data_IF_238885689569
#
_entry.id   IF_238885689569
#
_cell.length_a   1.000
_cell.length_b   1.000
_cell.length_c   1.000
_cell.angle_alpha   90.00
_cell.angle_beta   90.00
_cell.angle_gamma   90.00
#
_symmetry.space_group_name_H-M   'P 1'
#
loop_
_entity.id
_entity.type
_entity.pdbx_description
1 polymer ?
#
# COMPACT_ATOMS: atom_id res chain seq x y z
N UNK A 1 -13.53 -12.39 -0.47
CA UNK A 1 -13.54 -11.43 -0.90
C UNK A 1 -12.39 -10.91 -1.70
N UNK A 2 -12.65 -9.78 -2.51
CA UNK A 2 -11.56 -8.97 -3.21
C UNK A 2 -10.53 -8.98 -2.02
N UNK A 3 -9.00 -8.30 -1.83
CA UNK A 3 -8.91 -7.41 -0.82
C UNK A 3 -8.87 -6.25 -1.62
N UNK A 4 -8.24 -5.47 -0.40
CA UNK A 4 -8.49 -3.89 -0.39
C UNK A 4 -6.97 -3.07 0.13
N UNK A 5 -6.44 -2.32 -0.38
CA UNK A 5 -5.19 -1.21 0.31
C UNK A 5 -5.68 0.03 0.17
N UNK A 6 -6.26 0.47 1.62
CA UNK A 6 -6.24 2.09 1.84
C UNK A 6 -5.10 2.78 2.28
N UNK A 7 -4.64 3.71 1.92
CA UNK A 7 -3.90 5.19 1.87
C UNK A 7 -4.43 5.97 2.54
N UNK A 8 -4.00 6.54 3.59
CA UNK A 8 -4.30 7.87 4.48
C UNK A 8 -3.46 9.08 4.24
N UNK A 9 -4.08 10.23 4.12
CA UNK A 9 -3.79 11.55 3.67
C UNK A 9 -3.30 11.96 5.36
N UNK A 10 -1.91 11.99 5.65
CA UNK A 10 -1.77 12.53 6.78
C UNK A 10 -0.41 13.12 7.09
N UNK A 11 -0.18 14.12 5.80
CA UNK A 11 0.70 14.89 5.89
C UNK A 11 2.03 13.66 5.44
N UNK A 12 3.34 14.22 5.92
CA UNK A 12 4.38 13.10 6.03
C UNK A 12 4.25 12.32 6.96
N UNK A 13 3.47 11.65 7.02
CA UNK A 13 3.24 10.61 7.79
C UNK A 13 2.38 9.06 7.41
N UNK A 14 2.44 8.47 8.05
CA UNK A 14 2.05 7.04 7.20
C UNK A 14 0.96 6.13 8.14
N UNK A 15 -0.08 5.60 7.29
CA UNK A 15 -0.99 4.41 7.83
C UNK A 15 -1.38 4.12 6.74
N UNK A 16 -1.78 2.82 6.54
CA UNK A 16 -2.02 2.06 5.26
C UNK A 16 -2.83 1.16 6.13
N UNK A 17 -4.40 0.59 5.82
CA UNK A 17 -5.05 -0.15 5.82
C UNK A 17 -4.82 -1.36 4.82
N UNK A 18 -4.33 -2.71 5.08
CA UNK A 18 -5.23 -3.92 4.50
C UNK A 18 -5.90 -4.61 4.92
N UNK A 19 -7.24 -4.73 3.72
CA UNK A 19 -8.27 -5.85 4.27
C UNK A 19 -7.94 -6.80 3.30
N UNK A 20 -7.90 -8.11 4.04
CA UNK A 20 -8.08 -9.51 3.11
C UNK A 20 -9.14 -10.05 2.98
N UNK A 21 -9.01 -11.39 2.02
CA UNK A 21 -10.39 -11.50 1.32
C UNK A 21 -11.02 -12.63 2.32
N UNK A 22 -10.32 -12.89 3.39
CA UNK A 22 -11.03 -13.29 4.84
C UNK A 22 -11.52 -12.41 5.73
N UNK A 23 -11.60 -10.82 5.55
CA UNK A 23 -12.11 -10.04 6.53
C UNK A 23 -11.17 -9.59 7.91
N UNK A 24 -9.63 -10.02 7.89
CA UNK A 24 -8.50 -9.87 8.62
C UNK A 24 -8.21 -8.60 8.13
N UNK A 25 -7.67 -7.81 8.98
CA UNK A 25 -7.40 -6.24 9.14
C UNK A 25 -6.49 -6.16 9.24
N UNK A 26 -5.02 -5.70 9.04
CA UNK A 26 -3.35 -5.56 8.79
C UNK A 26 -3.30 -4.38 8.41
N UNK A 27 -2.60 -3.25 10.04
CA UNK A 27 -2.50 -1.98 9.66
C UNK A 27 -1.35 -1.76 10.01
N UNK A 28 -0.70 -1.27 8.75
CA UNK A 28 0.90 -0.48 8.46
C UNK A 28 0.87 1.08 8.72
N UNK A 29 1.46 0.70 10.01
CA UNK A 29 1.70 2.44 10.60
C UNK A 29 0.53 3.16 11.14
N UNK A 30 0.87 3.91 12.32
CA UNK A 30 -0.25 4.82 13.10
C UNK A 30 0.37 6.09 13.39
N UNK A 31 0.50 6.88 11.93
CA UNK A 31 1.22 7.79 12.53
C UNK A 31 -0.17 9.36 12.63
N UNK A 32 -1.02 9.21 13.46
CA UNK A 32 -1.68 10.02 13.72
C UNK A 32 -1.59 12.05 14.01
N UNK A 33 -1.17 12.33 13.16
CA UNK A 33 -0.48 13.71 12.96
C UNK A 33 -1.45 14.70 12.84
N UNK A 34 -2.88 14.34 12.68
CA UNK A 34 -3.56 15.19 12.69
C UNK A 34 -3.74 16.55 13.89
N UNK A 35 -3.44 17.56 13.81
CA UNK A 35 -3.62 18.73 14.52
C UNK A 35 -5.25 18.95 14.81
N UNK A 36 -5.78 18.58 16.02
CA UNK A 36 -7.63 19.28 16.59
C UNK A 36 -7.47 20.88 16.23
N UNK A 37 -6.28 21.12 16.95
CA UNK A 37 -6.69 22.94 17.32
C UNK A 37 -5.90 23.36 16.14
N UNK A 38 -6.29 23.09 15.28
CA UNK A 38 -6.24 23.90 13.55
C UNK A 38 -7.30 23.70 12.55
N UNK A 39 -7.86 23.98 12.70
CA UNK A 39 -9.19 24.09 12.36
C UNK A 39 -8.73 23.94 10.57
N UNK A 40 -8.07 24.62 9.88
CA UNK A 40 -7.59 24.28 8.60
C UNK A 40 -6.40 23.09 8.41
N UNK A 41 -6.16 22.44 9.33
CA UNK A 41 -5.58 21.01 8.77
C UNK A 41 -6.20 20.10 8.18
N UNK A 42 -5.50 20.26 6.76
CA UNK A 42 -6.48 18.97 6.02
C UNK A 42 -6.28 18.02 6.09
N UNK A 43 -5.06 17.40 6.68
CA UNK A 43 -5.34 15.74 6.79
C UNK A 43 -6.40 15.21 8.02
N UNK A 44 -6.68 13.70 7.41
CA UNK A 44 -7.92 13.28 7.85
C UNK A 44 -7.50 13.26 9.32
N UNK A 45 -8.69 12.72 9.84
CA UNK A 45 -9.06 12.24 11.48
C UNK A 45 -8.80 10.75 11.56
N UNK A 46 -7.64 10.45 11.62
CA UNK A 46 -6.96 9.06 10.95
C UNK A 46 -7.93 8.34 12.23
N UNK A 47 -7.99 8.54 13.55
CA UNK A 47 -8.63 7.84 14.38
C UNK A 47 -10.19 7.31 14.16
N UNK A 48 -10.71 8.88 13.67
CA UNK A 48 -11.88 8.56 13.02
C UNK A 48 -12.16 7.84 12.37
N UNK A 49 -11.67 7.78 11.30
CA UNK A 49 -11.29 7.13 9.80
C UNK A 49 -11.43 5.86 10.36
N UNK A 50 -10.38 4.93 11.04
CA UNK A 50 -10.39 3.37 11.37
C UNK A 50 -11.55 3.22 12.48
N UNK A 51 -12.03 3.45 13.10
CA UNK A 51 -13.15 3.89 13.84
C UNK A 51 -14.35 3.25 13.38
N UNK A 52 -14.55 4.14 12.09
CA UNK A 52 -15.99 4.09 11.50
C UNK A 52 -15.79 2.57 10.84
N UNK A 53 -14.58 2.06 9.63
CA UNK A 53 -13.51 0.83 9.21
C UNK A 53 -14.03 -0.21 10.03
N UNK A 54 -13.90 -0.04 11.41
CA UNK A 54 -14.08 -0.98 12.58
C UNK A 54 -15.47 -1.44 12.67
N UNK A 55 -16.25 -0.71 13.13
CA UNK A 55 -17.77 -0.41 13.11
C UNK A 55 -18.31 -1.05 12.06
N UNK A 56 -18.17 -0.44 10.65
CA UNK A 56 -18.56 -1.33 9.92
C UNK A 56 -18.26 -2.40 9.76
N UNK A 57 -17.56 -3.10 10.38
CA UNK A 57 -17.14 -4.58 10.09
C UNK A 57 -17.76 -5.24 11.49
N UNK A 58 -18.55 -4.58 12.27
CA UNK A 58 -18.99 -5.32 13.27
C UNK A 58 -17.97 -5.39 14.33
N UNK A 59 -16.78 -5.00 14.64
CA UNK A 59 -14.77 -5.73 15.06
C UNK A 59 -14.36 -4.39 16.14
N UNK A 60 -13.93 -4.19 16.81
CA UNK A 60 -12.95 -3.73 18.00
C UNK A 60 -11.59 -3.63 17.50
N UNK A 61 -11.20 -4.81 16.64
CA UNK A 61 -9.59 -5.06 17.15
C UNK A 61 -8.86 -4.91 15.47
N UNK A 62 -7.73 -4.64 15.37
CA UNK A 62 -7.21 -5.38 14.20
C UNK A 62 -6.66 -6.65 14.19
N UNK A 63 -6.58 -7.55 13.38
CA UNK A 63 -6.00 -9.03 13.58
C UNK A 63 -4.15 -8.36 13.69
N UNK A 64 -3.67 -7.07 12.87
CA UNK A 64 -2.40 -6.99 12.42
C UNK A 64 -2.27 -5.26 12.53
N UNK A 65 -1.23 -5.25 13.72
CA UNK A 65 -0.85 -3.59 13.77
C UNK A 65 0.67 -3.49 13.51
N UNK A 66 1.31 -3.43 12.35
CA UNK A 66 2.77 -3.87 12.17
C UNK A 66 3.42 -1.94 12.60
N UNK A 67 4.20 -1.60 13.10
CA UNK A 67 4.98 -0.63 13.12
C UNK A 67 6.37 -0.99 12.64
N UNK A 68 7.02 -0.19 11.15
CA UNK A 68 8.08 -0.72 10.34
C UNK A 68 8.80 0.21 11.25
N UNK A 69 9.12 0.97 11.93
CA UNK A 69 9.82 1.31 12.75
C UNK A 69 9.18 2.56 13.87
N UNK A 70 10.34 3.23 14.81
CA UNK A 70 9.62 4.25 15.96
C UNK A 70 9.54 5.19 15.76
N UNK A 71 9.65 6.30 14.37
CA UNK A 71 9.69 7.73 14.22
C UNK A 71 8.17 8.17 14.50
N UNK A 72 7.66 9.11 14.88
CA UNK A 72 6.75 9.81 15.45
C UNK A 72 5.71 9.74 14.35
N UNK A 73 6.04 9.97 13.01
CA UNK A 73 5.36 10.38 11.50
C UNK A 73 4.87 8.56 11.55
N UNK A 74 5.35 7.64 12.20
CA UNK A 74 4.37 6.20 11.99
C UNK A 74 4.04 5.55 13.17
N UNK A 75 3.91 6.56 14.59
CA UNK A 75 4.03 5.55 15.98
C UNK A 75 2.90 6.52 16.72
N UNK A 76 2.93 7.95 16.15
CA UNK A 76 2.02 9.53 17.05
C UNK A 76 0.32 8.90 17.34
N UNK A 77 0.65 9.09 18.86
CA UNK A 77 -0.40 8.75 19.48
C UNK A 77 -1.30 8.14 19.38
N UNK A 78 -0.25 6.78 19.45
CA UNK A 78 -1.03 5.30 19.45
C UNK A 78 -1.42 4.99 20.93
N UNK A 79 -1.10 5.46 22.01
CA UNK A 79 -1.07 5.54 23.55
C UNK A 79 -2.76 5.80 24.04
N UNK A 80 -3.26 7.21 22.71
CA UNK A 80 -4.75 7.71 22.95
C UNK A 80 -5.76 6.38 22.24
N UNK A 81 -5.38 5.76 20.88
CA UNK A 81 -6.05 5.03 20.33
C UNK A 81 -6.08 3.52 20.33
N UNK A 82 -5.05 3.05 21.13
CA UNK A 82 -5.10 1.13 21.18
C UNK A 82 -5.01 1.16 22.41
N UNK A 83 -5.51 -0.04 23.00
CA UNK A 83 -5.45 -0.52 24.26
C UNK A 83 -4.61 -1.40 23.94
N UNK A 84 -3.37 -0.86 24.97
CA UNK A 84 -2.47 -1.66 25.24
C UNK A 84 -2.24 -2.54 26.60
N UNK A 85 -1.30 -3.87 26.09
CA UNK A 85 -1.61 -4.85 27.32
C UNK A 85 -0.87 -4.24 28.27
N UNK A 86 0.68 -3.87 27.89
CA UNK A 86 1.62 -3.76 28.97
C UNK A 86 1.16 -2.37 29.89
N UNK A 87 0.17 -1.61 30.19
CA UNK A 87 -0.45 -0.88 31.25
C UNK A 87 -1.92 -0.73 31.11
N UNK A 88 -2.33 -0.70 32.88
CA UNK A 88 -3.66 -0.51 32.61
C UNK A 88 -3.99 1.34 32.73
N UNK A 89 -3.62 1.80 32.17
CA UNK A 89 -3.57 3.27 32.22
C UNK A 89 -4.19 3.64 30.40
N UNK A 90 -3.60 2.73 29.79
CA UNK A 90 -4.18 2.38 28.00
C UNK A 90 -4.93 1.62 28.17
N UNK A 91 -5.67 1.11 28.76
CA UNK A 91 -7.14 0.18 28.93
C UNK A 91 -8.14 1.37 29.36
N UNK A 92 -9.32 0.74 28.54
CA UNK A 92 -10.39 1.72 28.53
C UNK A 92 -11.44 1.27 28.06
N UNK A 93 -12.62 1.71 27.63
CA UNK A 93 -13.86 1.91 26.55
C UNK A 93 -13.15 2.48 25.85
N UNK A 94 -13.90 1.79 24.43
CA UNK A 94 -13.41 2.50 22.87
C UNK A 94 -11.88 2.10 22.62
N UNK A 95 -11.10 1.91 23.74
CA UNK A 95 -9.43 1.91 23.03
C UNK A 95 -9.73 0.72 21.88
N UNK A 96 -8.70 0.28 20.85
CA UNK A 96 -9.37 -0.43 19.41
C UNK A 96 -7.51 -1.54 20.27
N UNK A 97 -8.09 -2.75 20.02
CA UNK A 97 -7.41 -3.54 20.83
C UNK A 97 -6.67 -4.47 19.14
N UNK A 98 -5.26 -4.80 19.73
CA UNK A 98 -4.56 -5.50 18.71
C UNK A 98 -4.13 -6.78 18.74
N UNK A 99 -4.44 -7.83 17.89
CA UNK A 99 -4.41 -9.15 17.86
C UNK A 99 -3.04 -9.85 18.13
N UNK A 100 -2.55 -9.23 16.93
CA UNK A 100 -0.83 -9.42 16.82
C UNK A 100 -0.07 -8.29 16.69
N UNK A 101 0.98 -8.04 17.04
CA UNK A 101 1.83 -6.28 17.24
C UNK A 101 3.09 -6.78 16.14
N UNK A 102 3.48 -6.19 15.18
CA UNK A 102 4.30 -6.36 14.60
C UNK A 102 5.78 -5.46 14.58
N UNK A 103 6.74 -5.88 14.39
CA UNK A 103 7.50 -5.18 15.28
C UNK A 103 9.07 -5.64 14.83
N UNK A 104 10.47 -4.33 13.96
CA UNK A 104 11.67 -4.69 13.97
C UNK A 104 12.02 -4.96 15.13
N UNK A 105 13.36 -5.41 15.43
CA UNK A 105 14.13 -6.16 16.63
C UNK A 105 14.56 -4.92 17.03
N UNK A 106 15.14 -4.04 16.51
CA UNK A 106 15.86 -2.74 16.98
C UNK A 106 14.69 -1.96 17.53
N UNK A 107 13.35 -2.44 17.72
CA UNK A 107 12.06 -1.48 18.22
C UNK A 107 12.25 -1.86 19.57
N UNK A 108 12.92 -2.97 20.36
CA UNK A 108 12.88 -4.08 21.07
C UNK A 108 13.93 -3.25 22.26
N UNK A 109 15.24 -2.79 21.01
CA UNK A 109 16.70 -3.02 21.70
C UNK A 109 16.87 -1.22 21.79
N UNK A 110 16.21 -0.27 20.99
CA UNK A 110 16.55 1.25 21.07
C UNK A 110 16.27 1.70 22.71
N UNK A 111 17.10 2.42 22.95
CA UNK A 111 17.10 3.50 23.97
C UNK A 111 16.78 4.95 23.84
N UNK A 112 16.57 5.11 25.26
CA UNK A 112 16.80 7.17 25.16
C UNK A 112 14.78 7.15 24.67
N UNK A 113 14.02 5.93 24.09
CA UNK A 113 12.69 6.10 23.61
C UNK A 113 11.62 7.31 24.63
N UNK A 114 11.00 8.01 24.04
CA UNK A 114 10.06 9.14 24.41
C UNK A 114 8.55 8.70 24.10
N UNK A 115 7.40 9.43 24.26
CA UNK A 115 6.58 9.37 23.56
C UNK A 115 5.70 7.94 23.54
N UNK A 116 5.00 8.18 22.45
CA UNK A 116 4.42 6.88 21.44
C UNK A 116 5.38 5.73 21.65
N UNK A 117 7.03 6.41 20.70
CA UNK A 117 7.77 5.33 20.11
C UNK A 117 8.05 4.45 22.13
N UNK A 118 8.23 5.16 23.01
CA UNK A 118 8.25 4.16 24.16
C UNK A 118 7.04 3.48 24.59
N UNK A 119 5.95 3.67 24.28
CA UNK A 119 5.13 3.10 24.43
C UNK A 119 4.38 1.68 23.52
N UNK A 120 5.09 1.74 22.48
CA UNK A 120 5.12 0.98 20.99
C UNK A 120 6.34 -0.31 21.59
N UNK A 121 6.98 0.26 22.21
CA UNK A 121 8.30 -0.30 22.76
C UNK A 121 7.96 -1.21 24.12
N UNK A 122 7.33 -0.34 24.77
CA UNK A 122 6.79 -1.34 26.23
C UNK A 122 5.94 -2.37 26.00
N UNK A 123 4.62 -2.19 24.98
CA UNK A 123 4.13 -3.19 24.55
C UNK A 123 4.11 -4.52 24.17
N UNK A 124 5.15 -4.30 23.52
CA UNK A 124 6.05 -5.15 22.14
C UNK A 124 7.22 -6.35 23.18
N UNK A 125 7.85 -5.61 24.27
CA UNK A 125 8.10 -6.10 25.27
C UNK A 125 7.80 -7.01 26.35
N UNK A 126 6.52 -6.36 26.50
CA UNK A 126 5.24 -7.03 27.20
C UNK A 126 4.86 -8.41 26.46
N UNK A 127 4.06 -8.30 25.03
CA UNK A 127 4.28 -8.79 24.75
C UNK A 127 4.86 -10.29 24.57
N UNK A 128 6.67 -10.12 23.81
CA UNK A 128 7.81 -11.31 24.17
C UNK A 128 7.83 -11.79 24.83
N UNK A 129 7.62 -10.77 26.57
CA UNK A 129 8.06 -11.78 27.83
C UNK A 129 6.59 -12.42 27.74
N UNK A 130 5.39 -12.61 27.62
CA UNK A 130 4.20 -13.35 27.74
C UNK A 130 4.08 -14.38 26.57
N UNK A 131 5.07 -14.23 25.35
CA UNK A 131 5.65 -15.34 24.29
C UNK A 131 4.12 -15.36 23.44
N UNK A 132 3.20 -14.67 23.38
CA UNK A 132 1.93 -14.14 22.72
C UNK A 132 1.63 -13.27 21.86
N UNK A 133 1.17 -13.08 20.28
CA UNK A 133 0.34 -11.60 20.18
C UNK A 133 1.52 -10.68 19.42
N UNK A 134 2.76 -11.43 19.37
CA UNK A 134 3.66 -10.43 18.76
C UNK A 134 4.32 -11.11 17.49
N UNK A 135 4.98 -10.63 16.30
CA UNK A 135 5.80 -11.02 15.31
C UNK A 135 6.89 -9.88 15.54
N UNK A 136 8.36 -10.60 16.10
CA UNK A 136 9.62 -9.54 15.75
C UNK A 136 10.30 -10.01 14.05
N UNK A 137 10.63 -8.76 13.61
CA UNK A 137 11.47 -8.83 12.52
C UNK A 137 12.98 -8.63 12.45
N UNK A 138 13.87 -9.73 12.50
CA UNK A 138 15.49 -10.21 12.08
C UNK A 138 15.23 -10.37 13.94
N UNK A 139 16.51 -11.51 13.87
CA UNK A 139 17.21 -12.19 14.74
C UNK A 139 18.43 -11.64 14.93
N UNK A 140 18.49 -10.28 15.39
CA UNK A 140 19.85 -9.67 15.60
C UNK A 140 20.30 -10.47 17.04
N UNK A 141 21.85 -10.48 17.16
CA UNK A 141 22.50 -10.86 18.81
C UNK A 141 22.11 -9.46 19.31
N UNK A 142 22.37 -8.21 18.93
CA UNK A 142 21.75 -7.61 20.05
C UNK A 142 20.24 -7.56 20.93
N UNK A 143 19.37 -8.19 20.44
CA UNK A 143 17.91 -8.39 20.74
C UNK A 143 18.05 -10.04 21.55
N UNK A 144 19.15 -10.72 21.59
CA UNK A 144 19.39 -11.77 22.09
C UNK A 144 20.31 -11.70 23.60
N UNK A 145 21.23 -10.66 23.17
CA UNK A 145 21.65 -9.95 24.46
C UNK A 145 20.88 -9.23 25.28
N UNK A 146 20.18 -8.32 25.09
CA UNK A 146 19.08 -7.98 25.78
C UNK A 146 18.01 -8.98 26.18
N UNK A 147 17.66 -9.88 25.66
CA UNK A 147 16.77 -11.32 26.48
C UNK A 147 17.19 -11.74 27.74
N UNK A 148 18.74 -12.30 26.94
CA UNK A 148 19.52 -12.85 28.26
C UNK A 148 19.83 -12.06 30.05
N UNK A 149 20.02 -10.45 28.99
CA UNK A 149 20.00 -9.44 30.45
C UNK A 149 18.47 -9.51 31.13
N UNK A 150 17.63 -9.95 30.23
CA UNK A 150 15.96 -9.65 31.17
C UNK A 150 15.91 -10.91 31.65
N UNK A 151 16.50 -12.32 31.14
CA UNK A 151 16.83 -13.78 32.14
C UNK A 151 15.11 -13.97 30.92
N UNK A 152 14.76 -14.19 30.09
CA UNK A 152 14.22 -14.43 28.44
C UNK A 152 14.64 -15.45 27.62
N UNK A 153 14.58 -16.57 27.77
CA UNK A 153 15.06 -17.83 27.23
C UNK A 153 14.43 -17.44 25.76
N UNK A 154 15.51 -17.39 24.68
CA UNK A 154 15.19 -17.44 23.47
C UNK A 154 14.88 -18.59 22.21
N UNK A 155 14.67 -19.65 23.04
CA UNK A 155 14.94 -20.96 22.28
C UNK A 155 13.31 -21.16 22.86
N UNK A 156 12.64 -21.38 23.61
CA UNK A 156 11.22 -20.94 23.82
C UNK A 156 10.53 -19.88 22.99
N UNK A 157 11.03 -18.75 22.66
CA UNK A 157 10.79 -18.12 21.90
C UNK A 157 11.17 -17.62 21.01
N UNK A 158 11.66 -18.21 19.79
CA UNK A 158 12.08 -18.16 18.63
C UNK A 158 11.05 -18.54 17.69
N UNK A 159 9.80 -18.94 18.01
CA UNK A 159 8.92 -19.07 17.05
C UNK A 159 7.86 -17.40 16.68
N UNK A 160 8.12 -16.88 17.41
CA UNK A 160 8.12 -15.19 17.44
C UNK A 160 8.43 -14.64 16.60
N UNK A 161 9.84 -15.18 16.03
CA UNK A 161 10.54 -14.64 14.92
C UNK A 161 10.88 -14.73 13.66
N UNK A 162 10.93 -13.96 12.80
CA UNK A 162 10.92 -13.74 10.88
C UNK A 162 11.91 -12.86 10.28
N UNK A 163 12.71 -14.14 9.71
CA UNK A 163 13.90 -13.32 9.04
C UNK A 163 13.62 -12.71 7.95
N UNK A 164 14.30 -11.60 7.29
CA UNK A 164 14.26 -10.97 5.64
C UNK A 164 14.36 -12.65 5.07
N UNK A 165 13.83 -12.54 3.94
CA UNK A 165 13.72 -13.76 2.75
C UNK A 165 13.04 -14.95 3.61
N UNK A 166 12.00 -14.49 4.21
CA UNK A 166 10.65 -15.73 4.74
C UNK A 166 9.51 -15.03 4.74
N UNK A 167 8.54 -16.28 5.01
CA UNK A 167 6.80 -15.63 4.99
C UNK A 167 6.55 -15.67 6.10
N UNK A 168 5.62 -14.81 6.32
CA UNK A 168 4.93 -14.40 8.02
C UNK A 168 4.20 -15.67 7.60
N UNK A 169 4.18 -16.22 9.21
CA UNK A 169 3.46 -17.01 9.16
C UNK A 169 1.71 -16.94 9.43
N UNK A 170 0.89 -17.62 9.13
CA UNK A 170 -0.59 -17.73 9.21
C UNK A 170 -1.09 -16.65 7.92
N UNK A 171 -0.01 -16.58 6.86
CA UNK A 171 -0.71 -16.41 6.03
C UNK A 171 -0.42 -16.54 4.32
N UNK A 172 -1.68 -17.08 3.48
CA UNK A 172 -0.71 -17.93 2.59
C UNK A 172 -2.38 -17.54 1.52
N UNK A 173 -1.64 -17.12 0.33
CA UNK A 173 -2.24 -17.06 -1.19
C UNK A 173 -2.71 -17.90 -1.65
N UNK A 174 -2.90 -19.42 -1.17
CA UNK A 174 -3.87 -20.41 -1.38
C UNK A 174 -4.93 -20.59 0.32
N UNK A 175 -4.51 -19.86 0.83
CA UNK A 175 -5.91 -20.16 2.17
C UNK A 175 -6.90 -18.64 1.40
N UNK A 176 -7.84 -18.93 3.07
CA UNK A 176 -8.97 -18.21 3.03
C UNK A 176 -8.58 -16.26 2.70
N UNK A 177 -7.27 -16.35 3.25
CA UNK A 177 -6.81 -14.52 3.55
C UNK A 177 -6.91 -14.36 1.57
N UNK A 178 -6.46 -15.43 1.11
CA UNK A 178 -5.59 -14.92 -0.43
C UNK A 178 -4.65 -14.19 -0.59
N UNK A 179 -4.16 -13.71 0.80
CA UNK A 179 -2.56 -13.46 0.59
C UNK A 179 -1.37 -13.87 1.23
N UNK A 180 -0.11 -13.51 1.02
CA UNK A 180 1.01 -14.23 1.64
C UNK A 180 1.89 -12.79 1.63
N UNK A 181 2.77 -12.64 3.17
CA UNK A 181 3.55 -11.63 3.19
C UNK A 181 5.15 -12.34 3.32
N UNK A 182 5.88 -11.74 2.20
CA UNK A 182 7.38 -11.98 2.14
C UNK A 182 7.98 -10.87 2.83
N UNK A 183 9.17 -10.99 3.97
CA UNK A 183 9.39 -9.67 4.64
C UNK A 183 11.33 -9.95 3.57
N UNK A 184 11.32 -8.49 3.31
CA UNK A 184 12.82 -8.21 2.73
C UNK A 184 13.97 -7.46 3.64
N UNK A 185 12.77 -6.79 4.64
CA UNK A 185 13.55 -6.11 5.82
C UNK A 185 12.97 -6.53 7.12
N UNK A 186 13.89 -6.34 7.97
CA UNK A 186 15.49 -6.11 8.38
C UNK A 186 16.57 -6.88 8.06
N UNK A 187 17.58 -6.69 7.75
CA UNK A 187 18.62 -8.14 7.46
C UNK A 187 19.31 -8.19 9.25
N UNK A 188 19.89 -9.15 9.81
CA UNK A 188 20.35 -9.03 11.02
C UNK A 188 21.95 -8.34 11.53
N UNK A 189 22.37 -8.88 9.89
CA UNK A 189 23.75 -7.81 10.03
C UNK A 189 23.60 -6.37 10.10
N UNK A 190 22.99 -6.20 9.68
CA UNK A 190 22.82 -3.75 9.68
C UNK A 190 22.31 -3.52 10.90
N UNK A 191 21.75 -4.50 11.66
CA UNK A 191 21.33 -4.17 13.50
C UNK A 191 22.59 -4.37 14.35
N UNK A 192 23.36 -5.26 13.97
CA UNK A 192 24.22 -5.95 14.48
C UNK A 192 25.74 -4.83 14.31
N UNK A 193 25.83 -4.36 13.65
CA UNK A 193 27.54 -3.79 13.04
C UNK A 193 26.38 -2.33 13.30
N UNK A 194 25.64 -1.71 13.78
CA UNK A 194 25.33 -0.66 13.87
C UNK A 194 25.64 -0.22 15.00
N UNK A 195 26.20 0.74 16.01
CA UNK A 195 26.61 1.58 17.69
C UNK A 195 25.33 1.94 17.69
N UNK A 196 24.55 2.75 17.25
CA UNK A 196 23.06 3.59 17.15
C UNK A 196 22.29 2.88 16.19
N UNK A 197 20.92 2.44 16.59
CA UNK A 197 19.61 2.31 16.03
C UNK A 197 19.72 3.18 14.98
N UNK A 198 19.51 2.41 13.54
CA UNK A 198 19.15 3.44 12.64
C UNK A 198 17.68 3.25 12.10
N UNK A 199 16.84 3.46 12.16
CA UNK A 199 15.42 2.96 12.51
C UNK A 199 15.16 3.04 11.11
N UNK A 200 15.38 3.66 10.06
CA UNK A 200 15.10 4.23 8.63
C UNK A 200 15.75 2.59 8.18
N UNK A 201 16.88 2.75 8.17
CA UNK A 201 17.67 1.40 7.55
C UNK A 201 17.03 0.02 8.18
N UNK A 202 16.52 -0.12 9.04
CA UNK A 202 16.44 -1.40 10.36
C UNK A 202 14.99 -1.44 10.21
N UNK A 203 13.79 -0.83 9.13
CA UNK A 203 12.63 -0.75 9.23
C UNK A 203 12.40 -1.76 8.31
N UNK A 204 10.91 -2.30 8.70
CA UNK A 204 9.70 -3.04 8.77
C UNK A 204 9.86 -3.11 6.90
N UNK A 205 10.26 -4.08 5.63
CA UNK A 205 9.60 -3.93 4.81
C UNK A 205 9.46 -5.16 4.03
N UNK A 206 8.84 -5.09 3.42
CA UNK A 206 7.59 -6.71 2.52
C UNK A 206 6.99 -6.46 1.63
N UNK A 207 6.75 -7.33 0.86
CA UNK A 207 5.75 -7.69 -0.13
C UNK A 207 4.60 -8.33 0.17
N UNK A 208 3.56 -8.27 -0.28
CA UNK A 208 2.33 -8.84 0.02
C UNK A 208 2.00 -9.53 -1.65
N UNK A 209 1.74 -10.88 -1.53
CA UNK A 209 1.31 -11.09 -2.71
C UNK A 209 -0.31 -11.60 -2.87
N UNK A 210 -1.03 -11.04 -3.55
CA UNK A 210 -2.25 -11.51 -3.17
C UNK A 210 -2.77 -12.00 -4.30
N UNK A 211 -3.87 -13.25 -4.23
CA UNK A 211 -4.29 -13.96 -5.43
C UNK A 211 -5.72 -14.07 -5.36
N UNK A 212 -6.36 -13.49 -6.38
CA UNK A 212 -7.64 -13.63 -7.28
C UNK A 212 -7.99 -14.23 -8.40
N UNK A 213 -8.78 -15.87 -7.73
CA UNK A 213 -8.84 -16.44 -8.85
C UNK A 213 -7.22 -17.32 -9.18
N UNK A 214 -6.69 -17.25 -10.34
CA UNK A 214 -5.45 -17.95 -11.16
C UNK A 214 -4.80 -16.67 -10.85
N UNK A 215 -4.93 -14.82 -10.86
CA UNK A 215 -4.24 -13.99 -10.88
C UNK A 215 -3.32 -13.75 -9.64
N UNK A 216 -2.60 -13.49 -9.64
CA UNK A 216 -1.62 -12.51 -8.55
C UNK A 216 -0.99 -11.04 -9.05
N UNK A 217 -1.65 -10.24 -8.20
CA UNK A 217 -1.11 -9.16 -7.70
C UNK A 217 -0.34 -8.54 -6.70
N UNK A 218 0.54 -8.25 -6.58
CA UNK A 218 1.76 -7.69 -5.32
C UNK A 218 1.74 -6.22 -4.78
N UNK A 219 1.96 -6.07 -3.94
CA UNK A 219 2.52 -4.64 -2.84
C UNK A 219 3.30 -4.45 -2.32
N UNK A 220 4.12 -3.56 -2.78
CA UNK A 220 5.44 -3.33 -2.14
C UNK A 220 5.19 -2.40 -1.44
N UNK A 221 5.73 -2.62 0.29
CA UNK A 221 5.61 -1.59 1.35
C UNK A 221 7.47 -1.56 2.05
N UNK A 222 8.05 -0.56 0.95
CA UNK A 222 9.26 0.71 1.32
C UNK A 222 9.98 0.84 2.67
N UNK A 223 8.43 1.11 3.49
CA UNK A 223 8.96 1.80 5.03
C UNK A 223 9.20 3.15 4.86
N UNK A 224 10.61 3.44 5.44
CA UNK A 224 11.51 4.46 4.94
C UNK A 224 12.70 3.74 4.74
N UNK A 225 12.94 3.20 4.07
CA UNK A 225 14.65 2.94 3.68
C UNK A 225 14.85 3.84 2.56
N UNK A 226 16.16 3.86 2.62
CA UNK A 226 16.97 4.91 1.50
C UNK A 226 17.64 3.70 0.67
N UNK A 227 17.88 4.04 -0.23
CA UNK A 227 19.01 3.91 -1.45
C UNK A 227 19.87 2.61 -1.24
N UNK A 228 20.25 2.39 -0.08
CA UNK A 228 21.39 1.68 0.36
C UNK A 228 21.52 0.49 0.79
N UNK A 229 20.23 0.85 2.08
CA UNK A 229 19.02 -0.09 2.36
C UNK A 229 18.25 -1.16 0.96
N UNK A 230 17.64 -0.46 0.42
CA UNK A 230 17.03 -1.04 -0.88
C UNK A 230 17.54 -1.57 -1.86
N UNK A 231 19.09 -1.01 -2.04
CA UNK A 231 20.28 -1.75 -3.16
C UNK A 231 20.34 -3.37 -2.20
N UNK A 232 20.64 -3.39 -0.78
CA UNK A 232 21.32 -4.24 0.11
C UNK A 232 19.99 -5.40 -0.54
N UNK A 233 18.42 -4.93 -0.05
CA UNK A 233 17.53 -5.69 -0.71
C UNK A 233 17.74 -6.81 -2.26
N UNK A 234 17.76 -5.84 -3.02
CA UNK A 234 17.81 -6.04 -4.59
C UNK A 234 18.81 -6.97 -4.72
N UNK A 235 20.08 -6.89 -4.23
CA UNK A 235 21.20 -7.65 -4.35
C UNK A 235 21.09 -9.12 -3.67
N UNK A 236 20.75 -8.76 -2.33
CA UNK A 236 20.46 -10.37 -1.50
C UNK A 236 19.40 -11.14 -1.95
N UNK A 237 18.24 -10.42 -1.86
CA UNK A 237 17.62 -11.15 -2.97
C UNK A 237 17.34 -11.67 -4.61
N UNK A 238 18.06 -11.11 -4.76
CA UNK A 238 18.75 -11.45 -6.27
C UNK A 238 19.81 -12.49 -6.19
N UNK A 239 20.44 -12.23 -5.40
CA UNK A 239 21.26 -13.54 -5.12
C UNK A 239 21.03 -14.87 -4.54
N UNK A 240 19.79 -14.99 -4.02
CA UNK A 240 18.81 -16.41 -3.56
C UNK A 240 18.33 -16.49 -4.59
N UNK A 241 18.11 -15.99 -5.79
CA UNK A 241 17.01 -16.13 -7.01
C UNK A 241 15.82 -16.12 -6.70
N UNK A 242 15.56 -15.25 -5.54
CA UNK A 242 14.04 -14.59 -5.35
C UNK A 242 13.88 -13.17 -5.59
N UNK A 243 14.17 -13.08 -7.38
CA UNK A 243 13.51 -11.94 -7.76
C UNK A 243 12.91 -11.53 -8.25
N UNK A 244 11.37 -12.28 -8.35
CA UNK A 244 10.19 -12.47 -8.65
C UNK A 244 9.48 -11.69 -6.99
N UNK A 245 10.19 -12.01 -5.75
CA UNK A 245 9.54 -11.53 -4.43
C UNK A 245 9.92 -10.22 -4.63
N UNK A 246 10.36 -9.42 -5.28
CA UNK A 246 10.44 -7.60 -5.88
C UNK A 246 9.43 -7.10 -7.04
N UNK A 247 8.26 -7.75 -7.52
CA UNK A 247 7.52 -7.58 -8.05
C UNK A 247 6.75 -6.48 -7.80
N UNK A 248 5.95 -5.63 -8.30
CA UNK A 248 4.94 -5.04 -8.15
C UNK A 248 4.06 -3.80 -8.59
N UNK A 249 2.80 -4.16 -8.46
CA UNK A 249 1.94 -3.63 -8.83
C UNK A 249 1.38 -2.46 -7.90
N UNK A 250 1.57 -2.73 -6.87
CA UNK A 250 1.53 -1.46 -5.68
C UNK A 250 2.63 -1.12 -5.20
N UNK A 251 3.06 0.41 -5.23
CA UNK A 251 4.09 0.66 -4.35
C UNK A 251 3.69 1.74 -3.47
N UNK A 252 4.08 1.50 -2.21
CA UNK A 252 3.86 2.76 -1.16
C UNK A 252 5.17 3.03 -1.43
N UNK A 253 5.78 4.31 -1.51
CA UNK A 253 7.19 4.45 -1.66
C UNK A 253 7.49 4.94 0.03
N UNK A 254 8.70 4.52 -0.43
CA UNK A 254 10.09 4.60 0.81
C UNK A 254 10.31 6.15 0.96
N UNK A 255 9.85 6.26 2.39
CA UNK A 255 10.35 7.65 3.54
C UNK A 255 9.69 9.23 2.45
N UNK A 256 8.46 9.35 1.99
CA UNK A 256 7.34 10.03 2.13
C UNK A 256 7.79 10.52 0.69
N UNK A 257 8.56 10.17 -0.53
CA UNK A 257 9.13 10.26 -1.64
C UNK A 257 10.65 11.22 -1.58
N UNK A 258 11.32 10.33 -0.88
CA UNK A 258 12.88 11.24 -0.91
C UNK A 258 13.92 10.66 -1.95
N UNK A 259 14.33 12.07 -2.13
CA UNK A 259 15.37 12.06 -3.03
C UNK A 259 16.51 9.71 -2.76
N UNK A 260 16.91 10.40 -1.00
CA UNK A 260 17.61 9.35 -0.77
C UNK A 260 17.25 7.82 -1.09
N UNK A 261 15.79 7.47 -0.83
CA UNK A 261 15.62 6.46 -1.60
C UNK A 261 15.93 6.21 -2.54
N UNK A 262 16.42 6.76 -3.66
CA UNK A 262 16.74 6.67 -5.73
C UNK A 262 18.20 6.27 -5.20
N UNK A 263 18.74 7.69 -4.92
CA UNK A 263 20.50 7.41 -4.63
C UNK A 263 20.78 8.89 -3.62
N UNK A 264 22.26 8.70 -3.94
CA UNK A 264 22.90 9.83 -3.37
C UNK A 264 22.78 11.24 -3.31
N UNK A 265 22.61 11.55 -4.37
CA UNK A 265 21.72 12.63 -5.20
C UNK A 265 20.98 13.19 -5.51
N UNK A 266 20.43 14.23 -5.41
CA UNK A 266 19.10 14.66 -5.89
C UNK A 266 18.56 15.09 -7.07
N UNK A 267 19.71 15.60 -7.29
CA UNK A 267 19.65 15.70 -9.27
C UNK A 267 18.81 17.17 -9.27
N UNK A 268 18.97 18.23 -10.39
CA UNK A 268 18.52 18.82 -10.53
C UNK A 268 16.66 19.44 -11.07
N UNK A 269 16.50 18.09 -11.54
CA UNK A 269 14.92 18.17 -12.37
C UNK A 269 14.46 16.92 -11.73
N UNK A 270 15.63 15.18 -12.04
CA UNK A 270 15.18 14.27 -11.84
C UNK A 270 16.37 13.68 -11.05
N UNK A 271 15.52 12.83 -10.03
CA UNK A 271 16.89 12.05 -9.07
C UNK A 271 16.93 11.04 -10.08
N UNK A 272 18.30 10.45 -10.22
CA UNK A 272 19.34 9.37 -10.72
C UNK A 272 19.31 8.49 -9.39
N UNK A 273 18.39 7.17 -9.88
CA UNK A 273 18.32 6.30 -9.30
C UNK A 273 19.77 5.62 -9.36
N UNK A 274 20.23 4.69 -8.37
CA UNK A 274 21.44 3.80 -8.76
C UNK A 274 21.08 2.45 -8.99
N UNK A 275 22.17 1.28 -9.50
CA UNK A 275 21.26 0.60 -10.36
C UNK A 275 20.53 -0.47 -10.01
N UNK A 276 20.68 -1.13 -8.66
CA UNK A 276 19.65 -1.60 -8.18
C UNK A 276 18.16 -1.05 -7.54
N UNK A 277 18.05 0.43 -7.41
CA UNK A 277 16.82 0.90 -7.37
C UNK A 277 16.12 1.02 -8.53
N UNK A 278 17.28 1.70 -9.42
CA UNK A 278 16.43 1.87 -10.54
C UNK A 278 15.82 0.42 -11.75
N UNK A 279 16.54 -0.78 -11.27
CA UNK A 279 16.58 -2.02 -11.33
C UNK A 279 14.65 -2.55 -10.55
N UNK A 280 14.81 -2.24 -9.25
CA UNK A 280 13.66 -2.17 -8.33
C UNK A 280 12.09 -1.44 -9.68
N UNK A 281 12.61 -0.32 -9.69
CA UNK A 281 11.51 0.94 -9.88
C UNK A 281 10.73 0.12 -11.35
N UNK A 282 12.13 0.42 -12.02
CA UNK A 282 11.98 0.37 -13.86
C UNK A 282 11.83 -1.12 -13.96
N UNK A 283 12.21 -1.97 -13.49
CA UNK A 283 12.27 -3.50 -14.14
C UNK A 283 11.15 -4.38 -13.42
N UNK A 284 11.01 -4.05 -12.11
CA UNK A 284 10.26 -5.11 -11.31
C UNK A 284 8.45 -4.38 -11.40
N UNK A 285 8.48 -3.24 -11.60
CA UNK A 285 7.42 -2.54 -11.76
C UNK A 285 6.27 -3.58 -12.91
N UNK A 286 5.03 -3.55 -12.72
CA UNK A 286 4.27 -4.37 -13.47
C UNK A 286 3.45 -3.48 -14.41
N UNK A 287 2.80 -3.74 -15.60
CA UNK A 287 1.88 -2.52 -16.63
C UNK A 287 1.25 -2.30 -15.72
N UNK A 288 0.75 -1.09 -15.65
CA UNK A 288 -0.53 -0.24 -15.44
C UNK A 288 -0.33 -0.35 -13.66
N UNK A 289 0.86 -0.44 -13.52
CA UNK A 289 1.06 -0.13 -11.78
C UNK A 289 1.03 1.39 -11.25
N UNK A 290 0.32 1.30 -9.81
CA UNK A 290 0.28 2.43 -8.62
C UNK A 290 1.45 2.53 -7.99
N UNK A 291 2.25 3.96 -8.24
CA UNK A 291 3.16 4.37 -7.07
C UNK A 291 2.26 4.88 -6.15
N UNK A 292 2.15 5.10 -5.00
CA UNK A 292 1.53 6.28 -3.90
C UNK A 292 2.98 6.48 -3.27
N UNK A 293 3.03 8.01 -2.85
CA UNK A 293 3.72 8.93 -2.37
C UNK A 293 2.46 9.28 -0.90
N UNK A 294 2.91 8.07 0.00
CA UNK A 294 2.23 9.05 1.33
C UNK A 294 2.59 10.02 1.92
N UNK A 295 3.03 11.51 1.51
CA UNK A 295 3.41 12.53 1.79
C UNK A 295 2.42 14.04 1.73
N UNK A 296 3.20 15.13 2.16
CA UNK A 296 2.42 16.37 1.91
C UNK A 296 2.31 16.64 0.13
N UNK A 297 2.36 17.75 -0.29
CA UNK A 297 2.19 17.82 -1.93
C UNK A 297 3.43 18.10 -2.31
N UNK A 298 3.76 17.53 -3.61
CA UNK A 298 4.92 17.36 -3.68
C UNK A 298 5.32 19.45 -3.96
N UNK A 299 6.53 19.57 -3.66
CA UNK A 299 6.71 21.25 -3.75
C UNK A 299 6.98 21.86 -5.29
N UNK A 300 6.71 22.82 -5.40
CA UNK A 300 6.66 23.30 -7.18
C UNK A 300 8.20 23.83 -7.08
N UNK A 301 8.81 23.47 -8.02
CA UNK A 301 10.14 23.92 -8.67
C UNK A 301 10.76 25.97 -8.09
N UNK A 302 11.54 25.69 -7.32
CA UNK A 302 12.36 26.67 -6.75
C UNK A 302 11.69 27.54 -5.36
N UNK A 303 10.86 27.13 -5.61
CA UNK A 303 9.61 27.40 -4.15
C UNK A 303 10.85 26.78 -2.78
N UNK A 304 10.20 27.57 -1.33
CA UNK A 304 11.40 26.70 -0.53
C UNK A 304 11.11 25.54 -0.12
N UNK A 305 10.15 24.57 -0.22
CA UNK A 305 9.81 23.19 -0.22
C UNK A 305 10.27 22.69 -1.02
N UNK A 306 10.75 23.33 -2.10
CA UNK A 306 11.87 22.30 -3.52
C UNK A 306 13.10 22.60 -2.99
N UNK A 307 13.48 23.19 -1.93
CA UNK A 307 14.80 23.61 -1.27
C UNK A 307 14.77 22.56 -0.20
N UNK A 308 13.82 22.13 0.45
CA UNK A 308 13.94 21.61 2.00
C UNK A 308 14.62 19.81 1.98
N UNK A 309 15.45 19.85 2.93
CA UNK A 309 15.99 18.72 3.02
C UNK A 309 15.27 17.51 3.23
N UNK A 310 14.00 17.97 4.08
CA UNK A 310 13.05 16.68 4.04
C UNK A 310 12.34 16.62 2.82
N UNK A 311 11.49 15.44 3.20
CA UNK A 311 10.75 14.75 1.71
C UNK A 311 9.24 15.52 2.21
N UNK A 312 8.54 15.58 0.99
CA UNK A 312 8.23 14.97 -0.40
C UNK A 312 9.68 15.67 -1.33
N UNK A 313 10.80 15.21 -1.88
CA UNK A 313 11.39 15.88 -3.33
C UNK A 313 10.44 15.74 -4.66
N UNK A 314 10.81 16.93 -5.26
CA UNK A 314 10.49 17.25 -6.64
C UNK A 314 10.66 16.12 -7.55
N UNK A 315 12.27 16.19 -7.59
CA UNK A 315 13.20 15.44 -8.61
C UNK A 315 13.07 14.00 -8.10
N UNK A 316 12.22 13.55 -7.17
CA UNK A 316 12.02 12.33 -7.09
C UNK A 316 10.49 11.65 -7.14
N UNK A 317 9.90 12.51 -7.39
CA UNK A 317 8.36 12.40 -7.41
C UNK A 317 8.71 12.56 -9.47
N UNK A 318 9.75 13.58 -9.74
CA UNK A 318 9.54 13.47 -11.39
C UNK A 318 10.18 11.76 -11.72
N UNK A 319 11.09 11.43 -11.15
CA UNK A 319 11.19 9.94 -11.54
C UNK A 319 9.97 9.02 -11.41
N UNK A 320 9.25 8.99 -10.21
CA UNK A 320 8.30 7.70 -9.97
C UNK A 320 7.08 7.99 -11.38
N UNK A 321 6.93 9.68 -11.45
CA UNK A 321 5.78 10.03 -12.43
C UNK A 321 6.65 9.73 -13.89
N UNK A 322 7.58 9.48 -14.67
CA UNK A 322 8.57 9.22 -15.27
C UNK A 322 7.83 7.67 -15.71
N UNK A 323 8.51 6.61 -14.17
CA UNK A 323 8.84 5.16 -14.10
C UNK A 323 6.86 4.49 -14.56
N UNK A 324 6.09 5.29 -13.20
CA UNK A 324 4.73 5.15 -13.87
C UNK A 324 4.27 5.21 -14.98
N UNK A 325 4.26 6.75 -15.92
CA UNK A 325 4.16 6.72 -17.20
C UNK A 325 4.07 5.43 -17.96
N UNK A 326 5.58 5.59 -18.13
CA UNK A 326 6.25 4.28 -19.22
C UNK A 326 5.53 3.08 -19.07
N UNK A 327 4.85 2.67 -17.67
CA UNK A 327 4.30 1.25 -17.45
C UNK A 327 3.08 1.38 -17.78
N UNK A 328 2.56 2.73 -17.97
CA UNK A 328 0.96 3.47 -18.20
C UNK A 328 -0.19 2.95 -16.99
N UNK A 329 1.29 3.22 -15.78
CA UNK A 329 0.55 3.24 -14.62
C UNK A 329 0.19 4.65 -14.07
N UNK A 330 -0.06 5.00 -12.65
CA UNK A 330 -0.35 6.16 -12.29
C UNK A 330 0.59 6.15 -10.90
N UNK A 331 1.09 7.69 -10.62
CA UNK A 331 1.93 7.82 -9.58
C UNK A 331 0.75 8.91 -8.31
N UNK A 332 0.94 8.82 -7.48
CA UNK A 332 -0.06 9.39 -6.47
C UNK A 332 0.08 10.04 -5.41
N UNK A 333 -0.24 10.97 -5.00
CA UNK A 333 0.34 12.18 -3.45
C UNK A 333 -0.97 11.44 -2.78
N UNK A 334 -1.16 11.28 -1.55
CA UNK A 334 -2.32 10.75 -0.50
C UNK A 334 -2.75 12.45 0.05
N UNK A 335 -2.13 13.22 0.24
CA UNK A 335 -2.49 14.93 0.36
C UNK A 335 -2.41 15.42 -0.64
N UNK A 336 -2.66 15.15 -2.33
CA UNK A 336 -3.55 15.64 -3.05
C UNK A 336 -4.51 14.68 -3.95
N UNK A 337 -4.96 13.85 -3.09
CA UNK A 337 -6.38 13.27 -3.21
C UNK A 337 -7.13 13.65 -2.07
N UNK A 338 -8.82 13.73 -3.28
CA UNK A 338 -8.72 13.78 -4.70
C UNK A 338 -8.55 15.09 -4.79
N UNK A 339 -8.02 15.88 -4.47
CA UNK A 339 -7.81 17.71 -3.97
C UNK A 339 -7.02 17.89 -3.24
N UNK A 340 -5.80 18.40 -3.20
CA UNK A 340 -5.00 19.58 -2.50
C UNK A 340 -5.57 20.03 -0.96
N UNK A 341 -6.93 20.59 -1.28
CA UNK A 341 -7.60 21.87 -0.18
C UNK A 341 -8.64 20.53 0.40
N UNK A 342 -9.15 19.60 0.32
CA UNK A 342 -9.57 18.63 0.86
C UNK A 342 -9.56 16.97 0.57
N UNK A 343 -8.02 16.42 0.82
CA UNK A 343 -7.61 15.39 0.79
C UNK A 343 -8.31 14.32 1.37
N UNK A 344 -8.76 12.93 1.32
CA UNK A 344 -9.46 12.14 1.67
C UNK A 344 -9.02 10.41 1.38
N UNK A 345 -9.14 9.86 2.69
CA UNK A 345 -8.42 8.15 2.57
C UNK A 345 -8.74 7.74 0.55
N UNK A 346 -7.56 6.88 0.28
CA UNK A 346 -7.88 6.52 -0.98
C UNK A 346 -7.50 4.93 -0.74
N UNK A 347 -8.43 3.97 -1.59
CA UNK A 347 -8.54 2.84 -1.84
C UNK A 347 -9.89 2.12 -1.38
N UNK A 348 -10.10 2.52 -0.41
CA UNK A 348 -11.34 1.82 0.22
C UNK A 348 -12.81 1.91 -0.65
N UNK A 349 -13.37 0.43 -0.15
CA UNK A 349 -14.53 0.11 -0.77
C UNK A 349 -15.86 1.09 -0.25
N UNK A 350 -15.67 2.01 0.35
CA UNK A 350 -16.17 2.91 1.16
C UNK A 350 -16.36 4.28 0.49
N UNK A 351 -15.28 4.47 -0.29
CA UNK A 351 -15.28 6.10 -0.84
C UNK A 351 -15.91 6.75 -1.88
N UNK A 352 -16.51 5.76 -2.56
CA UNK A 352 -17.50 6.44 -3.98
C UNK A 352 -16.34 6.73 -5.11
N UNK A 353 -15.03 6.79 -4.47
CA UNK A 353 -13.96 7.16 -5.55
C UNK A 353 -13.60 6.38 -6.49
N UNK A 354 -12.82 6.92 -7.68
CA UNK A 354 -12.74 6.12 -8.62
C UNK A 354 -11.06 5.36 -8.73
N UNK A 355 -10.56 5.98 -7.70
CA UNK A 355 -9.03 5.12 -7.19
C UNK A 355 -9.11 3.87 -6.57
N UNK A 356 -9.91 3.10 -6.93
CA UNK A 356 -9.72 1.82 -5.87
C UNK A 356 -9.14 0.72 -6.91
N UNK A 357 -7.57 0.57 -5.68
CA UNK A 357 -7.13 -0.70 -6.41
C UNK A 357 -7.66 -1.53 -5.55
N UNK A 358 -7.86 -2.41 -6.80
CA UNK A 358 -8.42 -3.59 -6.27
C UNK A 358 -7.37 -4.53 -7.17
N UNK A 359 -6.80 -5.77 -6.38
CA UNK A 359 -6.32 -7.06 -7.38
C UNK A 359 -6.68 -7.47 -8.53
N UNK A 360 -7.77 -6.53 -9.66
CA UNK A 360 -8.28 -6.64 -10.97
C UNK A 360 -6.98 -6.01 -11.58
N UNK A 361 -6.19 -7.03 -12.44
CA UNK A 361 -5.63 -6.68 -13.61
C UNK A 361 -7.14 -6.65 -14.24
N UNK A 362 -7.57 -5.31 -14.82
CA UNK A 362 -8.87 -5.58 -16.20
C UNK A 362 -8.41 -6.73 -17.15
N UNK A 363 -8.69 -7.94 -17.07
CA UNK A 363 -8.42 -8.46 -18.42
C UNK A 363 -8.92 -7.07 -19.38
N UNK A 364 -8.19 -6.74 -20.63
CA UNK A 364 -7.83 -5.99 -21.06
C UNK A 364 -9.06 -6.09 -22.61
N UNK A 365 -9.95 -5.08 -22.30
CA UNK A 365 -10.95 -4.67 -23.15
C UNK A 365 -11.06 -5.68 -24.83
N UNK A 366 -10.98 -6.96 -24.79
CA UNK A 366 -11.17 -7.70 -25.80
C UNK A 366 -13.12 -7.80 -26.01
N UNK A 367 -13.71 -7.33 -24.99
CA UNK A 367 -15.28 -7.59 -25.16
C UNK A 367 -16.16 -6.57 -25.66
N UNK A 368 -15.45 -5.18 -26.07
CA UNK A 368 -16.21 -4.16 -26.45
C UNK A 368 -15.86 -3.84 -28.16
N UNK A 369 -15.17 -4.53 -28.52
CA UNK A 369 -14.43 -4.94 -30.05
C UNK A 369 -15.32 -5.68 -31.04
N UNK A 370 -15.90 -6.88 -30.20
CA UNK A 370 -16.58 -8.01 -31.05
C UNK A 370 -18.38 -7.62 -30.86
N UNK A 371 -18.62 -6.29 -30.03
CA UNK A 371 -20.52 -6.05 -31.01
C UNK A 371 -20.04 -4.82 -31.64
N UNK A 372 -19.03 -4.65 -32.14
CA UNK A 372 -19.13 -3.30 -33.28
C UNK A 372 -18.74 -3.98 -34.56
N UNK A 373 -18.33 -5.25 -34.41
CA UNK A 373 -18.45 -5.62 -35.73
C UNK A 373 -19.08 -6.74 -36.02
N UNK A 374 -19.97 -7.56 -35.21
CA UNK A 374 -20.91 -7.99 -35.53
C UNK A 374 -22.53 -7.19 -35.83
N UNK A 375 -22.36 -6.35 -36.22
CA UNK A 375 -23.44 -5.35 -36.69
C UNK A 375 -23.26 -4.56 -38.25
N UNK A 376 -21.81 -4.71 -38.30
CA UNK A 376 -21.39 -4.14 -39.63
C UNK A 376 -21.15 -5.39 -41.09
N UNK A 377 -21.76 -6.72 -40.57
CA UNK A 377 -21.27 -7.72 -41.48
C UNK A 377 -22.73 -8.45 -41.83
N UNK A 378 -24.15 -7.68 -41.17
CA UNK A 378 -25.44 -8.33 -41.45
C UNK A 378 -26.06 -6.93 -42.69
N UNK A 379 -25.57 -6.26 -42.87
CA UNK A 379 -26.06 -5.05 -43.77
C UNK A 379 -25.55 -5.00 -45.09
N UNK A 380 -25.26 -6.20 -45.54
CA UNK A 380 -23.99 -6.28 -47.22
C UNK A 380 -24.22 -7.36 -47.47
N UNK A 381 -25.06 -8.23 -47.27
CA UNK A 381 -25.54 -9.74 -47.90
C UNK A 381 -27.19 -9.65 -48.53
N UNK A 382 -27.90 -8.86 -48.97
CA UNK A 382 -28.96 -8.58 -49.45
C UNK A 382 -29.40 -7.81 -50.94
N UNK A 383 -27.83 -7.31 -51.72
CA UNK A 383 -27.97 -6.79 -52.71
C UNK A 383 -27.19 -7.46 -53.76
N UNK A 384 -27.45 -8.41 -54.45
CA UNK A 384 -26.89 -9.28 -55.68
C UNK A 384 -27.76 -10.13 -55.90
N UNK A 385 -29.05 -10.06 -56.89
CA UNK A 385 -29.82 -10.86 -57.94
C UNK A 385 -30.45 -9.94 -58.35
N UNK A 386 -30.85 -9.99 -59.30
CA UNK A 386 -32.10 -9.78 -60.06
C UNK A 386 -32.36 -8.64 -60.76
N UNK A 387 -31.27 -7.47 -62.01
CA UNK A 387 -31.98 -7.02 -63.48
C UNK A 387 -32.91 -8.25 -64.06
N UNK A 388 -33.79 -7.73 -64.21
CA UNK A 388 -35.12 -8.31 -65.09
C UNK A 388 -36.31 -7.99 -65.67
N UNK A 389 -36.50 -6.41 -66.00
CA UNK A 389 -37.06 -6.16 -66.86
C UNK A 389 -38.92 -6.21 -67.13
N UNK A 390 -39.61 -5.25 -67.19
CA UNK A 390 -40.95 -5.32 -67.73
C UNK A 390 -41.93 -4.55 -66.56
N UNK A 391 -43.16 -3.73 -66.94
CA UNK A 391 -43.45 -2.98 -67.77
C UNK A 391 -43.90 -1.37 -67.44
N UNK A 392 -44.17 -0.75 -68.53
CA UNK A 392 -45.28 0.45 -68.37
C UNK A 392 -46.01 0.48 -69.77
N UNK A 393 -47.35 -0.13 -69.23
CA UNK A 393 -48.49 0.21 -70.41
C UNK A 393 -49.80 0.18 -69.48
N UNK A 394 -50.30 1.32 -69.46
CA UNK A 394 -51.52 2.11 -68.83
C UNK A 394 -52.60 0.96 -69.12
N UNK A 395 -53.65 1.07 -67.77
CA UNK A 395 -54.74 1.50 -68.40
C UNK A 395 -55.62 1.87 -67.22
N UNK A 396 -56.16 2.91 -66.86
CA UNK A 396 -57.18 3.46 -66.55
C UNK A 396 -58.13 2.77 -65.28
N UNK A 397 -58.90 3.42 -64.18
CA UNK A 397 -59.69 3.86 -63.36
C UNK A 397 -59.75 3.06 -62.17
N UNK A 398 -60.31 3.39 -60.96
CA UNK A 398 -61.31 4.92 -60.77
C UNK A 398 -62.04 4.18 -59.05
N UNK A 399 -61.73 5.33 -58.12
CA UNK A 399 -62.06 5.45 -56.51
C UNK A 399 -61.01 4.94 -55.54
N UNK A 400 -60.69 5.95 -55.45
CA UNK A 400 -61.19 6.83 -53.87
C UNK A 400 -62.16 6.08 -52.92
N UNK A 401 -62.47 5.90 -51.64
CA UNK A 401 -61.55 6.64 -50.31
C UNK A 401 -62.58 6.30 -49.40
N UNK A 402 -61.88 5.21 -48.24
CA UNK A 402 -61.98 5.84 -46.87
C UNK A 402 -61.50 5.65 -46.04
N UNK A 403 -60.63 6.71 -45.26
CA UNK A 403 -60.69 6.88 -43.96
C UNK A 403 -60.89 5.90 -43.05
N UNK A 404 -59.98 6.23 -41.86
CA UNK A 404 -59.69 6.70 -40.86
C UNK A 404 -60.09 6.38 -39.24
N UNK A 405 -59.21 6.37 -38.57
CA UNK A 405 -59.55 6.29 -37.01
C UNK A 405 -59.30 5.03 -36.37
N UNK A 406 -58.44 5.39 -35.68
CA UNK A 406 -57.48 5.02 -34.12
C UNK A 406 -58.11 4.40 -33.43
N UNK A 407 -57.68 2.82 -32.13
CA UNK A 407 -57.25 3.85 -31.06
C UNK A 407 -57.68 2.88 -30.30
N UNK A 408 -56.68 1.89 -29.38
CA UNK A 408 -56.27 1.94 -28.27
C UNK A 408 -55.16 0.80 -28.10
#
# INVERSE_FOLDING_TARGET
MTAYVTFYPLGDADSALIDLADKRKVLVDFGNQRNPDKADDPRCDLAAELRANLRKAGRDSFDVVCFTHLDDDHCCRTGEFFWLDHAKAYQGEGRIRINELWVPACALTEEGLKGDARLVQAEARHRLREKKGIRIFSRAERLKAWMEQEELDYETRKHLFVDAGKLVPGFSKDGPERAEFFVHSPFAWRQDENTVVDRNGDAVAFQVTFKEATHETYALFGSDLDHDALSDIVKITRRYGNADRLRWDLMKLPHHCSYLSLGPERGEDETVAVDEVKWLFETQGQKNCTIVSPSRPIPIAGTDGDKDSQPPHRQAANHHRRVAREKGGTFRVTMEEPRKDAPKPSGSRSAGSDWLWRSRRRASSLRRRRHRRARADADGLDRRMGLGARSSRACARDRTSGRVILGR
#
